data_IF_945650781458
#
_entry.id   IF_945650781458
#
_cell.length_a   1.000
_cell.length_b   1.000
_cell.length_c   1.000
_cell.angle_alpha   90.00
_cell.angle_beta   90.00
_cell.angle_gamma   90.00
#
_symmetry.space_group_name_H-M   'P 1'
#
loop_
_entity.id
_entity.type
_entity.pdbx_description
1 polymer ?
#
# COMPACT_ATOMS: atom_id res chain seq x y z
N UNK A 1 5.59 -17.71 -6.82
CA UNK A 1 4.15 -17.80 -6.69
C UNK A 1 3.17 -17.37 -7.53
N UNK A 2 2.25 -17.83 -8.62
CA UNK A 2 1.33 -17.26 -9.33
C UNK A 2 0.07 -17.30 -8.51
N UNK A 3 -0.41 -15.79 -8.53
CA UNK A 3 -1.41 -15.08 -7.85
C UNK A 3 -2.06 -14.85 -9.66
N UNK A 4 -2.55 -15.71 -10.41
CA UNK A 4 -3.87 -15.00 -10.80
C UNK A 4 -4.94 -14.90 -10.89
N UNK A 5 -5.10 -13.63 -9.81
CA UNK A 5 -6.22 -12.83 -9.33
C UNK A 5 -5.80 -11.77 -9.21
N UNK A 6 -6.91 -11.17 -10.16
CA UNK A 6 -6.69 -9.55 -10.48
C UNK A 6 -7.28 -9.14 -9.10
N UNK A 7 -6.08 -7.77 -8.37
CA UNK A 7 -6.60 -7.59 -7.32
C UNK A 7 -7.43 -6.11 -7.20
N UNK A 8 -8.65 -5.91 -6.61
CA UNK A 8 -9.48 -4.63 -7.41
C UNK A 8 -9.08 -3.64 -6.41
N UNK A 9 -8.95 -2.29 -6.65
CA UNK A 9 -9.07 -0.58 -5.48
C UNK A 9 -10.69 -1.06 -5.25
N UNK A 10 -10.89 -0.28 -4.28
CA UNK A 10 -11.97 0.07 -3.45
C UNK A 10 -13.32 0.35 -4.19
N UNK A 11 -13.02 1.28 -5.41
CA UNK A 11 -13.64 1.56 -6.58
C UNK A 11 -14.17 0.55 -7.90
N UNK A 12 -13.52 -0.36 -7.22
CA UNK A 12 -13.61 -1.20 -8.49
C UNK A 12 -13.43 -1.65 -9.91
N UNK A 13 -12.17 -0.56 -9.54
CA UNK A 13 -11.05 -0.99 -10.81
C UNK A 13 -10.01 -2.01 -10.36
N UNK A 14 -9.14 -2.59 -11.40
CA UNK A 14 -8.09 -3.42 -11.64
C UNK A 14 -7.37 -2.56 -10.89
N UNK A 15 -6.45 -3.22 -9.60
CA UNK A 15 -5.38 -2.21 -8.61
C UNK A 15 -3.90 -2.60 -9.81
N UNK A 16 -3.81 -0.65 -10.52
CA UNK A 16 -2.45 -1.02 -10.79
C UNK A 16 -1.20 -1.59 -10.30
N UNK A 17 -0.13 -1.64 -11.37
CA UNK A 17 1.00 -2.50 -10.88
C UNK A 17 2.22 -1.63 -10.01
N UNK A 18 1.62 0.03 -10.03
CA UNK A 18 2.16 1.13 -9.51
C UNK A 18 1.08 2.04 -9.10
N UNK A 19 1.23 1.99 -7.82
CA UNK A 19 0.26 2.68 -6.94
C UNK A 19 0.86 4.73 -6.67
N UNK A 20 0.45 4.77 -6.78
CA UNK A 20 0.61 6.47 -6.18
C UNK A 20 0.38 6.44 -4.73
N UNK A 21 1.07 7.76 -4.37
CA UNK A 21 0.53 7.81 -2.44
C UNK A 21 -0.77 7.94 -2.26
N UNK A 22 -1.69 8.71 -3.19
CA UNK A 22 -3.15 8.85 -3.34
C UNK A 22 -3.67 7.24 -3.11
N UNK A 23 -3.50 6.95 -4.27
CA UNK A 23 -4.03 5.24 -4.38
C UNK A 23 -3.70 4.16 -3.41
N UNK A 24 -2.90 4.54 -3.20
CA UNK A 24 -2.12 3.58 -1.77
C UNK A 24 -2.83 4.20 -0.24
N UNK A 25 -3.10 5.17 0.22
CA UNK A 25 -4.05 5.24 0.95
C UNK A 25 -5.58 5.15 1.09
N UNK A 26 -6.49 4.80 -0.08
CA UNK A 26 -7.32 4.77 -0.70
C UNK A 26 -7.33 3.00 -0.49
N UNK A 27 -6.44 2.28 -0.76
CA UNK A 27 -5.87 0.91 -1.06
C UNK A 27 -5.96 0.35 0.44
N UNK A 28 -4.87 0.96 0.68
CA UNK A 28 -4.72 0.74 2.29
C UNK A 28 -6.74 1.11 3.15
N UNK A 29 -7.41 1.48 2.61
CA UNK A 29 -8.12 2.46 3.67
C UNK A 29 -7.86 3.12 4.53
N UNK A 30 -6.71 3.74 4.76
CA UNK A 30 -6.35 4.86 5.69
C UNK A 30 -7.08 6.18 5.24
N UNK A 31 -7.94 6.22 4.02
CA UNK A 31 -9.30 7.15 4.30
C UNK A 31 -10.48 7.17 5.16
N UNK A 32 -10.64 5.69 5.87
CA UNK A 32 -11.80 5.43 6.17
C UNK A 32 -11.94 5.81 7.94
N UNK A 33 -10.65 5.60 8.36
CA UNK A 33 -9.93 6.00 9.54
C UNK A 33 -9.73 7.51 9.83
N UNK A 34 -10.23 8.11 10.96
CA UNK A 34 -9.96 9.57 11.18
C UNK A 34 -8.30 10.33 11.09
N UNK A 35 -7.43 9.47 10.66
CA UNK A 35 -6.14 9.62 10.52
C UNK A 35 -6.21 11.01 9.95
N UNK A 36 -5.77 11.94 10.68
CA UNK A 36 -5.28 13.38 10.44
C UNK A 36 -4.67 13.45 9.33
N UNK A 37 -3.76 12.94 9.00
CA UNK A 37 -2.31 12.89 7.64
C UNK A 37 -2.25 11.38 7.32
N UNK A 38 -3.38 10.84 6.56
CA UNK A 38 -2.72 9.81 6.04
C UNK A 38 -1.42 9.85 5.52
N UNK A 39 -0.88 10.44 4.74
CA UNK A 39 0.40 10.69 4.38
C UNK A 39 1.78 11.00 5.11
N UNK A 40 1.46 10.77 6.46
CA UNK A 40 2.04 10.80 7.48
C UNK A 40 2.31 9.27 8.22
N UNK A 41 1.64 8.52 8.04
CA UNK A 41 1.38 7.05 7.87
C UNK A 41 2.19 6.29 7.29
N UNK A 42 1.89 6.47 6.04
CA UNK A 42 2.75 6.03 4.65
C UNK A 42 4.20 6.34 4.50
N UNK A 43 4.27 7.39 5.28
CA UNK A 43 5.93 7.45 5.37
C UNK A 43 6.24 7.32 6.39
N UNK A 44 5.72 7.06 7.85
CA UNK A 44 6.51 6.10 9.05
C UNK A 44 6.23 4.59 8.70
N UNK A 45 5.40 3.79 7.81
CA UNK A 45 5.56 2.69 7.40
C UNK A 45 6.76 2.48 6.39
N UNK A 46 7.66 3.73 5.43
CA UNK A 46 8.77 3.81 5.13
C UNK A 46 10.08 3.67 5.92
N UNK A 47 9.87 4.74 6.74
CA UNK A 47 10.90 5.33 7.76
C UNK A 47 11.52 3.64 8.38
N UNK A 48 10.29 2.92 8.70
CA UNK A 48 10.26 2.01 9.10
C UNK A 48 10.82 0.86 8.76
N UNK A 49 10.72 0.82 7.75
CA UNK A 49 11.36 -0.17 7.16
C UNK A 49 10.21 -1.11 6.61
N UNK A 50 9.23 -1.08 6.81
CA UNK A 50 7.83 -1.81 6.98
C UNK A 50 7.21 -1.67 5.01
N UNK A 51 7.24 -0.97 4.56
CA UNK A 51 6.97 -0.49 3.04
C UNK A 51 7.43 0.30 2.46
N UNK A 52 8.12 -0.62 1.22
CA UNK A 52 8.92 -0.29 0.28
C UNK A 52 8.05 0.71 -0.81
N UNK A 53 8.72 1.76 -1.26
CA UNK A 53 8.31 2.73 -2.57
C UNK A 53 9.54 2.51 -3.57
N UNK A 54 9.29 2.31 -5.23
CA UNK A 54 10.04 2.64 -5.84
C UNK A 54 10.14 4.50 -6.33
N UNK A 55 11.56 5.08 -6.54
CA UNK A 55 11.45 5.83 -7.10
C UNK A 55 11.67 6.30 -8.51
N UNK A 56 10.91 6.94 -9.10
CA UNK A 56 10.37 7.01 -10.59
C UNK A 56 10.05 7.95 -10.84
N UNK A 57 11.48 8.84 -11.70
CA UNK A 57 11.66 10.57 -11.96
C UNK A 57 11.40 11.06 -10.61
N UNK A 58 10.47 12.30 -10.20
CA UNK A 58 10.00 13.09 -9.26
C UNK A 58 9.09 12.36 -8.08
N UNK A 59 8.71 11.34 -8.85
CA UNK A 59 7.74 10.72 -7.65
C UNK A 59 8.37 9.31 -7.36
N UNK A 60 7.93 8.86 -6.14
CA UNK A 60 7.57 7.51 -5.50
C UNK A 60 5.95 6.89 -5.73
N UNK A 61 6.42 5.96 -6.21
CA UNK A 61 5.27 4.75 -6.57
C UNK A 61 5.57 3.50 -5.79
N UNK A 62 4.55 2.60 -5.52
CA UNK A 62 4.52 1.88 -4.76
C UNK A 62 4.01 0.41 -5.59
N UNK A 63 4.72 -0.30 -5.91
CA UNK A 63 4.43 -1.58 -6.59
C UNK A 63 3.27 -2.48 -5.55
N UNK A 64 2.42 -3.03 -6.17
CA UNK A 64 1.43 -3.43 -5.77
C UNK A 64 1.45 -5.04 -5.05
N UNK A 65 2.66 -5.47 -5.39
CA UNK A 65 3.57 -7.12 -4.72
C UNK A 65 3.75 -6.59 -3.47
N UNK A 66 4.83 -5.72 -2.89
CA UNK A 66 5.29 -4.43 -1.67
C UNK A 66 4.13 -4.69 -0.70
N UNK A 67 2.68 -4.34 -1.82
CA UNK A 67 2.53 -3.69 -0.66
C UNK A 67 1.19 -4.88 -0.77
N UNK A 68 0.91 -5.85 -1.10
CA UNK A 68 0.41 -7.24 -0.59
C UNK A 68 1.01 -7.78 0.27
N UNK A 69 2.43 -7.80 0.20
CA UNK A 69 3.73 -8.45 1.30
C UNK A 69 3.24 -7.70 2.19
N UNK A 70 2.82 -6.26 2.62
CA UNK A 70 2.93 -5.54 3.62
C UNK A 70 1.77 -5.77 4.49
N UNK A 71 0.86 -6.17 3.79
CA UNK A 71 -0.24 -6.65 4.28
C UNK A 71 -0.43 -8.02 5.29
N UNK A 72 -0.18 -8.83 4.29
CA UNK A 72 0.60 -10.33 4.39
C UNK A 72 1.64 -10.17 6.60
N UNK A 73 2.49 -9.52 6.37
CA UNK A 73 3.03 -9.10 7.62
C UNK A 73 2.71 -8.77 8.41
N UNK A 74 1.77 -7.88 8.19
CA UNK A 74 1.08 -7.22 8.89
C UNK A 74 -0.06 -7.89 9.83
N UNK A 75 -0.65 -8.83 9.19
CA UNK A 75 -1.85 -9.99 9.19
C UNK A 75 -0.88 -10.77 10.39
N UNK A 76 0.02 -11.41 10.09
CA UNK A 76 0.66 -12.23 10.93
C UNK A 76 1.43 -11.51 11.60
N UNK A 77 2.01 -10.21 12.17
CA UNK A 77 2.16 -9.48 13.56
C UNK A 77 1.40 -9.56 14.41
N UNK A 78 -0.01 -9.52 14.43
CA UNK A 78 -1.53 -9.42 14.76
C UNK A 78 -1.27 -10.82 15.50
N UNK A 79 -1.33 -11.50 14.64
CA UNK A 79 -1.74 -12.79 14.82
C UNK A 79 -0.82 -13.40 15.67
N UNK A 80 0.22 -12.54 16.48
CA UNK A 80 1.48 -12.90 17.44
C UNK A 80 1.00 -12.54 19.04
#
# INVERSE_FOLDING_TARGET
MQTDRTVYMPNGDPAPVLLTEGELIKFLRLDLIDVRFPKNTIRRYRDAGLLRGCQISKQILYPLDEILEFIEKQTQEVAR
#
